data_IF_263933503912
#
_entry.id   IF_263933503912
#
_cell.length_a   1.000
_cell.length_b   1.000
_cell.length_c   1.000
_cell.angle_alpha   90.00
_cell.angle_beta   90.00
_cell.angle_gamma   90.00
#
_symmetry.space_group_name_H-M   'P 1'
#
loop_
_entity.id
_entity.type
_entity.pdbx_description
1 polymer ?
#
# COMPACT_ATOMS: atom_id res chain seq x y z
N UNK A 1 -19.01 38.54 5.42
CA UNK A 1 -18.38 37.56 4.25
C UNK A 1 -17.79 37.19 4.79
N UNK A 2 -17.72 35.97 5.26
CA UNK A 2 -16.91 35.39 5.60
C UNK A 2 -17.48 33.72 4.60
N UNK A 3 -16.13 32.66 4.25
CA UNK A 3 -16.51 31.18 4.10
C UNK A 3 -16.39 30.35 5.12
N UNK A 4 -17.49 28.85 4.75
CA UNK A 4 -17.13 28.45 5.31
C UNK A 4 -18.49 26.97 5.47
N UNK A 5 -17.91 26.08 4.78
CA UNK A 5 -18.64 24.77 3.68
C UNK A 5 -19.50 24.06 5.26
N UNK A 6 -20.72 23.59 4.55
CA UNK A 6 -21.25 22.66 5.28
C UNK A 6 -20.18 20.99 5.28
N UNK A 7 -19.82 20.60 6.43
CA UNK A 7 -18.94 19.57 6.65
C UNK A 7 -19.95 18.50 6.52
N UNK A 8 -20.02 17.29 6.32
CA UNK A 8 -20.10 15.65 6.46
C UNK A 8 -22.07 15.43 7.14
N UNK A 9 -22.15 14.83 6.59
CA UNK A 9 -22.46 13.47 6.91
C UNK A 9 -23.45 12.67 5.74
N UNK A 10 -22.73 11.86 5.13
CA UNK A 10 -22.76 10.80 4.32
C UNK A 10 -23.15 9.76 5.38
N UNK A 11 -24.89 8.75 5.17
CA UNK A 11 -25.35 8.17 6.02
C UNK A 11 -24.46 7.10 5.28
N UNK A 12 -24.08 6.33 5.41
CA UNK A 12 -23.85 4.87 4.92
C UNK A 12 -24.91 4.37 6.14
N UNK A 13 -26.15 4.11 4.90
CA UNK A 13 -27.15 3.13 5.62
C UNK A 13 -26.94 1.73 5.96
N UNK A 14 -26.63 1.65 7.27
CA UNK A 14 -26.41 0.34 7.43
C UNK A 14 -28.08 -0.51 7.06
N UNK A 15 -27.50 -1.23 6.04
CA UNK A 15 -28.55 -2.25 5.29
C UNK A 15 -28.90 -3.18 6.59
N UNK A 16 -30.08 -3.14 7.53
CA UNK A 16 -30.44 -3.96 8.21
C UNK A 16 -30.48 -5.66 7.71
N UNK A 17 -29.85 -6.25 8.12
CA UNK A 17 -29.93 -7.49 8.01
C UNK A 17 -31.29 -8.13 8.78
N UNK A 18 -32.23 -8.01 7.72
CA UNK A 18 -33.66 -8.76 8.46
C UNK A 18 -33.55 -9.88 8.90
N UNK A 19 -34.03 -10.39 10.07
CA UNK A 19 -34.47 -11.49 10.96
C UNK A 19 -34.31 -12.61 10.25
N UNK A 20 -33.06 -13.39 9.81
CA UNK A 20 -33.18 -14.89 9.80
C UNK A 20 -34.17 -15.08 10.97
N UNK A 21 -34.86 -16.27 9.91
CA UNK A 21 -35.91 -17.25 11.15
C UNK A 21 -34.62 -18.38 11.24
N UNK A 22 -34.36 -19.21 11.93
CA UNK A 22 -33.89 -19.88 12.24
C UNK A 22 -33.77 -21.11 11.86
N UNK A 23 -33.20 -21.79 10.40
CA UNK A 23 -32.69 -22.50 9.80
C UNK A 23 -31.70 -22.69 9.94
N UNK A 24 -31.60 -24.14 10.60
CA UNK A 24 -30.00 -24.02 10.83
C UNK A 24 -29.10 -24.48 9.61
N UNK A 25 -28.15 -23.54 9.69
CA UNK A 25 -27.64 -23.49 8.78
C UNK A 25 -26.98 -24.61 8.04
N UNK A 26 -26.81 -25.03 7.10
CA UNK A 26 -25.92 -26.27 6.99
C UNK A 26 -24.48 -25.81 6.69
N UNK A 27 -23.94 -26.42 7.93
CA UNK A 27 -22.34 -26.89 7.93
C UNK A 27 -21.81 -25.65 8.05
N UNK A 28 -21.19 -24.31 8.56
CA UNK A 28 -20.17 -23.69 8.60
C UNK A 28 -20.61 -22.98 7.57
N UNK A 29 -21.50 -22.57 6.57
CA UNK A 29 -21.58 -21.44 5.70
C UNK A 29 -21.50 -20.55 5.86
N UNK A 30 -20.55 -19.03 5.99
CA UNK A 30 -20.95 -17.44 6.42
C UNK A 30 -21.92 -16.78 5.84
N UNK A 31 -21.43 -17.36 3.97
CA UNK A 31 -22.49 -16.52 2.82
C UNK A 31 -23.94 -17.52 2.47
N UNK A 32 -24.86 -17.52 2.28
CA UNK A 32 -25.73 -18.43 1.89
C UNK A 32 -27.02 -17.90 1.95
N UNK A 33 -28.04 -18.09 0.55
CA UNK A 33 -29.14 -17.29 0.39
C UNK A 33 -30.36 -18.15 1.25
N UNK A 34 -31.34 -17.44 0.68
CA UNK A 34 -32.63 -17.52 1.83
C UNK A 34 -33.31 -19.16 1.94
N UNK A 35 -32.78 -20.32 0.80
CA UNK A 35 -33.08 -21.52 0.70
C UNK A 35 -31.74 -22.11 2.13
N UNK A 36 -30.68 -21.34 2.09
CA UNK A 36 -29.88 -22.10 2.89
C UNK A 36 -28.59 -22.69 1.98
N UNK A 37 -28.82 -22.23 0.54
CA UNK A 37 -27.70 -22.71 -0.52
C UNK A 37 -26.61 -22.37 -0.31
N UNK A 38 -24.87 -22.53 -0.74
CA UNK A 38 -24.42 -21.18 -1.06
C UNK A 38 -24.38 -20.21 -1.28
N UNK A 39 -24.42 -19.32 -1.49
CA UNK A 39 -24.29 -18.08 -2.66
C UNK A 39 -23.96 -17.98 -3.62
N UNK A 40 -24.67 -18.52 -4.43
CA UNK A 40 -23.91 -18.14 -5.95
C UNK A 40 -23.15 -16.57 -6.73
N UNK A 41 -21.67 -16.90 -6.57
CA UNK A 41 -21.25 -15.95 -7.26
C UNK A 41 -21.75 -14.86 -8.42
N UNK A 42 -22.82 -15.28 -9.25
CA UNK A 42 -23.03 -15.12 -10.84
C UNK A 42 -24.41 -14.55 -10.29
N UNK A 43 -25.11 -15.23 -9.13
CA UNK A 43 -26.73 -14.00 -8.54
C UNK A 43 -26.35 -12.86 -8.41
N UNK A 44 -25.35 -13.45 -7.28
CA UNK A 44 -24.94 -11.38 -6.66
C UNK A 44 -24.04 -11.04 -7.34
N UNK A 45 -23.53 -11.23 -8.18
CA UNK A 45 -22.91 -9.95 -8.93
C UNK A 45 -23.91 -9.45 -9.73
N UNK A 46 -25.40 -10.28 -10.38
CA UNK A 46 -25.70 -9.54 -11.43
C UNK A 46 -27.02 -8.96 -10.43
N UNK A 47 -27.40 -9.26 -9.12
CA UNK A 47 -28.66 -8.82 -8.50
C UNK A 47 -28.41 -7.67 -7.38
N UNK A 48 -27.10 -8.15 -7.02
CA UNK A 48 -26.43 -7.14 -5.87
C UNK A 48 -25.52 -5.99 -5.89
N UNK A 49 -24.17 -6.56 -6.99
CA UNK A 49 -22.92 -6.31 -7.05
C UNK A 49 -23.12 -4.79 -7.98
N UNK A 50 -23.56 -5.22 -9.11
CA UNK A 50 -24.02 -4.07 -10.32
C UNK A 50 -24.82 -3.43 -10.47
N UNK A 51 -26.43 -3.25 -9.47
CA UNK A 51 -27.03 -2.40 -8.89
C UNK A 51 -26.35 -1.55 -8.23
N UNK A 52 -25.44 -2.07 -7.53
CA UNK A 52 -24.76 -1.19 -6.20
C UNK A 52 -23.70 -0.28 -6.70
N UNK A 53 -22.57 -0.81 -8.06
CA UNK A 53 -22.21 0.15 -8.35
C UNK A 53 -22.93 1.19 -9.32
N UNK A 54 -23.91 1.03 -10.46
CA UNK A 54 -24.86 2.00 -10.79
C UNK A 54 -25.56 2.84 -9.63
N UNK A 55 -26.31 2.68 -8.95
CA UNK A 55 -26.18 3.48 -7.49
C UNK A 55 -25.48 4.54 -7.11
N UNK A 56 -24.06 4.54 -7.43
CA UNK A 56 -22.26 5.21 -6.97
C UNK A 56 -22.25 5.84 -8.30
N UNK A 57 -22.99 5.70 -9.14
CA UNK A 57 -22.62 5.92 -10.48
C UNK A 57 -21.43 5.52 -11.20
N UNK A 58 -20.61 3.80 -11.05
CA UNK A 58 -19.68 3.65 -11.79
C UNK A 58 -20.47 2.75 -12.77
N UNK A 59 -19.74 2.72 -13.84
CA UNK A 59 -19.96 1.89 -14.57
C UNK A 59 -19.52 0.32 -14.48
N UNK A 60 -20.54 -0.32 -14.50
CA UNK A 60 -19.97 -1.62 -14.39
C UNK A 60 -19.68 -2.56 -15.56
N UNK A 61 -18.24 -2.30 -15.57
CA UNK A 61 -17.64 -3.33 -16.34
C UNK A 61 -17.18 -4.59 -15.53
N UNK A 62 -16.66 -5.46 -16.85
CA UNK A 62 -16.32 -7.03 -16.48
C UNK A 62 -15.35 -6.66 -15.54
N UNK A 63 -14.28 -5.86 -15.91
CA UNK A 63 -12.86 -5.94 -15.29
C UNK A 63 -13.12 -5.11 -13.61
N UNK A 64 -14.49 -4.19 -13.63
CA UNK A 64 -15.08 -3.79 -12.38
C UNK A 64 -15.39 -4.51 -11.43
N UNK A 65 -16.02 -6.11 -11.71
CA UNK A 65 -16.24 -6.86 -10.96
C UNK A 65 -15.89 -7.34 -9.64
N UNK A 66 -16.14 -7.99 -8.88
CA UNK A 66 -15.64 -8.14 -7.35
C UNK A 66 -14.39 -8.70 -7.19
N UNK A 67 -13.65 -8.66 -8.38
CA UNK A 67 -11.76 -8.71 -8.76
C UNK A 67 -11.29 -7.41 -8.64
N UNK A 68 -12.43 -6.32 -8.79
CA UNK A 68 -11.46 -4.97 -8.46
C UNK A 68 -11.85 -4.72 -7.24
N UNK A 69 -12.31 -5.07 -6.34
CA UNK A 69 -12.13 -5.02 -4.73
C UNK A 69 -11.07 -5.77 -4.09
N UNK A 70 -10.72 -6.89 -4.44
CA UNK A 70 -8.86 -7.47 -4.37
C UNK A 70 -7.69 -6.78 -5.49
N UNK A 71 -7.85 -6.15 -6.52
CA UNK A 71 -6.94 -5.22 -7.11
C UNK A 71 -7.13 -4.18 -5.85
N UNK A 72 -7.99 -3.26 -5.13
CA UNK A 72 -7.78 -2.48 -4.62
C UNK A 72 -6.98 -2.67 -3.74
N UNK A 73 -7.93 -3.61 -2.64
CA UNK A 73 -7.19 -4.17 -1.38
C UNK A 73 -5.22 -4.24 -1.89
N UNK A 74 -5.07 -5.08 -2.48
CA UNK A 74 -3.65 -5.32 -2.76
C UNK A 74 -2.73 -4.16 -3.09
N UNK A 75 -3.17 -3.21 -3.97
CA UNK A 75 -2.42 -2.11 -4.69
C UNK A 75 -2.58 -1.12 -3.49
N UNK A 76 -3.63 -0.60 -2.20
CA UNK A 76 -3.32 -0.50 -1.12
C UNK A 76 -2.55 -0.44 -0.13
N UNK A 77 -2.17 -2.42 0.09
CA UNK A 77 -1.12 -2.56 0.38
C UNK A 77 0.31 -2.43 0.29
N UNK A 78 0.71 -2.93 -0.90
CA UNK A 78 1.90 -2.36 -1.43
C UNK A 78 2.00 -0.43 -1.78
N UNK A 79 0.79 0.23 -2.09
CA UNK A 79 1.44 1.85 -1.90
C UNK A 79 1.83 1.99 -0.37
N UNK A 80 1.09 1.10 0.96
CA UNK A 80 1.73 1.48 2.10
C UNK A 80 3.22 0.61 2.69
N UNK A 81 3.59 0.28 1.37
CA UNK A 81 5.06 -0.62 1.71
C UNK A 81 5.24 -2.11 2.08
N UNK A 82 3.85 -2.72 2.22
CA UNK A 82 3.79 -4.29 2.47
C UNK A 82 4.95 -4.96 1.59
N UNK A 83 5.26 -6.31 1.93
CA UNK A 83 6.30 -6.77 0.74
C UNK A 83 5.23 -7.18 -0.15
N UNK A 84 5.51 -7.38 -1.64
CA UNK A 84 5.21 -8.38 -2.51
C UNK A 84 5.04 -9.75 -2.48
N UNK A 85 5.62 -10.40 -1.36
CA UNK A 85 5.85 -11.78 -1.16
C UNK A 85 4.27 -11.74 0.01
N UNK A 86 4.24 -11.24 0.62
CA UNK A 86 3.09 -10.99 1.96
C UNK A 86 1.78 -10.65 1.30
N UNK A 87 1.73 -9.87 0.50
CA UNK A 87 1.05 -9.44 -0.03
C UNK A 87 0.45 -10.68 -1.56
N UNK A 88 1.36 -11.39 -1.93
CA UNK A 88 0.74 -12.80 -2.41
C UNK A 88 0.44 -13.57 -1.95
N UNK A 89 1.08 -14.01 -0.60
CA UNK A 89 0.57 -15.19 0.23
C UNK A 89 -0.91 -14.39 0.94
N UNK A 90 -1.00 -13.85 1.21
CA UNK A 90 -2.35 -12.69 1.50
C UNK A 90 -3.53 -13.43 0.85
N UNK A 91 -3.05 -12.93 -0.33
CA UNK A 91 -3.85 -13.19 -1.78
C UNK A 91 -3.89 -14.69 -2.19
N UNK A 92 -3.58 -15.72 -1.37
CA UNK A 92 -3.37 -16.87 -1.59
C UNK A 92 -2.99 -17.50 -3.83
N UNK A 93 -1.87 -16.63 -4.18
CA UNK A 93 -1.32 -16.51 -5.04
C UNK A 93 -0.08 -17.60 -4.78
N UNK A 94 -0.12 -18.73 -5.73
CA UNK A 94 1.01 -19.39 -5.69
C UNK A 94 2.44 -19.32 -6.47
N UNK A 95 2.19 -18.53 -7.21
CA UNK A 95 3.27 -17.39 -7.50
C UNK A 95 3.18 -16.03 -7.35
N UNK A 96 3.94 -15.63 -6.43
CA UNK A 96 4.53 -14.51 -6.24
C UNK A 96 5.05 -13.50 -7.71
N UNK A 97 5.45 -14.33 -8.58
CA UNK A 97 5.51 -13.65 -9.82
C UNK A 97 4.37 -13.14 -10.46
N UNK A 98 3.69 -13.93 -10.49
CA UNK A 98 2.12 -13.09 -10.17
C UNK A 98 1.58 -11.83 -10.05
N UNK A 99 1.88 -11.75 -9.19
CA UNK A 99 1.29 -10.55 -8.12
C UNK A 99 2.42 -9.37 -8.49
N UNK A 100 3.71 -9.94 -8.81
CA UNK A 100 4.66 -8.70 -9.14
C UNK A 100 4.49 -8.20 -10.61
N UNK A 101 4.17 -9.00 -11.27
CA UNK A 101 3.80 -8.50 -12.71
C UNK A 101 2.18 -7.25 -12.81
N UNK A 102 1.19 -7.95 -11.87
CA UNK A 102 -0.05 -7.10 -12.12
C UNK A 102 0.20 -5.94 -11.02
N UNK A 103 0.95 -5.79 -10.47
CA UNK A 103 0.92 -4.81 -9.36
C UNK A 103 2.29 -3.72 -9.38
N UNK A 104 3.24 -4.00 -9.80
CA UNK A 104 4.36 -3.45 -10.47
C UNK A 104 4.39 -2.05 -10.67
N UNK A 105 3.48 -1.63 -11.33
CA UNK A 105 3.10 -0.05 -11.50
C UNK A 105 2.93 0.90 -10.53
N UNK A 106 1.99 -0.06 -9.26
CA UNK A 106 1.93 1.02 -8.15
C UNK A 106 2.58 0.35 -7.05
N UNK A 107 4.12 0.18 -7.19
CA UNK A 107 5.14 0.10 -6.61
C UNK A 107 5.40 1.66 -6.47
N UNK A 108 6.01 2.10 -5.43
CA UNK A 108 6.74 3.33 -5.19
C UNK A 108 8.19 3.21 -5.96
N UNK A 109 8.58 4.11 -6.63
CA UNK A 109 10.11 4.05 -7.66
C UNK A 109 11.02 3.81 -5.75
N UNK A 110 11.82 2.37 -6.27
CA UNK A 110 12.44 2.07 -4.56
C UNK A 110 13.77 2.57 -4.63
N UNK A 111 14.11 4.02 -5.77
CA UNK A 111 15.61 4.03 -5.95
C UNK A 111 15.76 4.95 -4.70
N UNK A 112 14.99 6.16 -4.19
CA UNK A 112 15.34 6.72 -3.36
C UNK A 112 15.32 6.38 -1.96
N UNK A 113 14.08 5.29 -1.55
CA UNK A 113 14.18 4.54 -0.33
C UNK A 113 15.19 3.76 -0.35
N UNK A 114 16.08 2.78 -1.33
CA UNK A 114 17.17 2.13 -1.21
C UNK A 114 18.23 3.20 -1.02
N UNK A 115 18.44 3.89 -1.48
CA UNK A 115 19.70 4.95 -1.25
C UNK A 115 19.73 5.69 0.20
N UNK A 116 18.51 6.02 0.51
CA UNK A 116 18.41 6.07 2.08
C UNK A 116 18.72 5.28 2.94
N UNK A 117 17.88 4.23 2.90
CA UNK A 117 18.65 3.13 3.29
C UNK A 117 19.91 2.31 3.47
N UNK A 118 20.49 2.74 2.46
CA UNK A 118 22.02 2.46 2.68
C UNK A 118 23.02 3.85 3.10
N UNK A 119 22.43 4.65 3.02
CA UNK A 119 23.25 6.01 3.72
C UNK A 119 22.90 5.75 4.90
N UNK A 120 21.58 5.38 5.53
CA UNK A 120 21.42 5.19 7.31
C UNK A 120 21.98 4.12 7.55
N UNK A 121 22.19 2.89 6.91
CA UNK A 121 22.95 1.73 7.36
C UNK A 121 24.47 2.03 7.23
N UNK A 122 25.16 2.55 6.28
CA UNK A 122 26.47 3.18 6.38
C UNK A 122 26.75 4.72 7.28
N UNK A 123 25.96 5.36 7.08
CA UNK A 123 26.27 6.25 7.88
C UNK A 123 26.18 6.41 9.52
N UNK A 124 26.03 5.24 10.44
CA UNK A 124 26.10 4.82 11.49
C UNK A 124 27.88 4.71 11.82
N UNK A 125 28.65 4.57 10.62
CA UNK A 125 30.20 4.09 10.65
C UNK A 125 30.95 4.77 10.71
N UNK A 126 30.46 6.24 10.72
CA UNK A 126 31.27 7.15 10.73
C UNK A 126 31.14 8.33 11.63
N UNK A 127 31.85 7.91 12.89
CA UNK A 127 32.23 8.73 14.18
C UNK A 127 33.36 9.94 13.04
N UNK A 128 33.16 11.40 12.98
CA UNK A 128 33.82 12.45 12.85
C UNK A 128 34.37 12.53 14.34
N UNK A 129 35.43 11.64 15.24
CA UNK A 129 36.08 11.79 15.72
C UNK A 129 37.34 12.01 15.86
N UNK A 130 37.72 13.32 14.31
CA UNK A 130 38.81 13.22 14.43
C UNK A 130 39.11 15.07 14.33
N UNK A 131 38.09 15.65 15.01
CA UNK A 131 38.44 16.91 15.75
C UNK A 131 38.96 16.90 17.15
N UNK A 132 40.64 17.42 16.81
CA UNK A 132 41.15 17.90 17.85
C UNK A 132 41.98 16.78 18.80
N UNK A 133 43.56 16.66 18.03
CA UNK A 133 44.44 17.02 19.16
C UNK A 133 45.66 16.33 18.33
N UNK A 134 46.47 17.07 18.50
CA UNK A 134 48.22 17.20 17.95
C UNK A 134 48.01 18.72 17.27
N UNK A 135 48.08 20.48 17.49
CA UNK A 135 49.19 20.78 18.25
C UNK A 135 50.69 20.22 17.71
N UNK A 136 51.12 21.08 16.97
CA UNK A 136 52.72 21.27 16.89
C UNK A 136 54.14 20.67 15.90
N UNK A 137 54.26 21.51 14.99
CA UNK A 137 55.62 21.50 14.08
C UNK A 137 56.07 20.67 13.77
N UNK A 138 57.15 20.14 12.57
CA UNK A 138 58.19 22.11 12.70
C UNK A 138 58.68 21.69 11.34
N UNK A 139 57.91 21.71 9.94
CA UNK A 139 58.78 21.57 8.62
C UNK A 139 58.73 23.15 8.06
N UNK A 140 58.96 24.18 8.59
CA UNK A 140 58.66 25.59 7.99
C UNK A 140 59.71 26.00 7.78
N UNK A 141 60.59 24.99 6.20
CA UNK A 141 61.88 25.79 5.90
C UNK A 141 61.31 27.05 4.55
N UNK A 142 61.90 28.35 5.40
CA UNK A 142 62.52 29.37 4.88
C UNK A 142 63.23 28.74 3.64
N UNK A 143 62.32 29.47 2.57
CA UNK A 143 62.57 30.35 1.24
C UNK A 143 63.39 30.89 1.04
N UNK A 144 64.12 31.69 1.57
CA UNK A 144 65.26 32.87 1.04
C UNK A 144 64.79 33.34 -0.18
N UNK A 145 63.96 34.22 -0.47
CA UNK A 145 64.31 35.17 -2.02
C UNK A 145 65.37 35.93 -1.96
N UNK A 146 66.06 35.85 -2.57
CA UNK A 146 67.63 36.57 -2.94
C UNK A 146 67.38 36.98 -4.73
N UNK A 147 67.00 37.56 -5.27
CA UNK A 147 67.42 38.91 -6.47
C UNK A 147 68.42 38.20 -7.57
N UNK A 148 67.87 39.06 -8.29
CA UNK A 148 69.33 39.57 -9.55
C UNK A 148 68.42 39.19 -10.77
N UNK A 149 68.08 40.16 -11.57
CA UNK A 149 68.07 41.20 -12.72
C UNK A 149 68.10 40.28 -13.92
#
# INVERSE_FOLDING_TARGET
MGPGTPRTASRVAAASLGGAQDHALPRGLVFYSREGKPLNRNYFNQTVWRPAQQAVGLVAERDNGMHALRHTCASLWLEHGVSIKAVSEYLGHADPGFTLRVYTHVMPSSGDKARQALDTALGQGRRPDAAASSTGAPWAHETALTDGN
#
